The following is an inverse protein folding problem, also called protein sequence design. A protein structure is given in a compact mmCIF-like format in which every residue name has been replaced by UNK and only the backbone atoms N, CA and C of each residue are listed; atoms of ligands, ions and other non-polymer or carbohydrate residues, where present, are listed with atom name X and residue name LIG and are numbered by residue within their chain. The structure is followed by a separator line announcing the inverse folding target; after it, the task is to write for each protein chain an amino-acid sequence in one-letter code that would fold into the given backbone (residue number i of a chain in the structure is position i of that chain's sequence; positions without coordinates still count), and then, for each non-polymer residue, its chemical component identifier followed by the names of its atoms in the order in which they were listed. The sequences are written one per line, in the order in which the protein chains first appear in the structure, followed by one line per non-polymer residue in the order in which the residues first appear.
data_IF_094384768864
#
_entry.id   IF_094384768864
#
_cell.length_a   1.000
_cell.length_b   1.000
_cell.length_c   1.000
_cell.angle_alpha   90.00
_cell.angle_beta   90.00
_cell.angle_gamma   90.00
#
_symmetry.space_group_name_H-M   'P 1'
#
loop_
_entity.id
_entity.type
_entity.pdbx_description
1 polymer ?
#
# COMPACT_ATOMS: atom_id res chain seq x y z
N UNK A 1 5.67 5.86 1.61
CA UNK A 1 5.43 6.15 2.59
C UNK A 1 5.48 4.95 3.48
N UNK A 2 4.55 4.39 3.15
CA UNK A 2 4.28 3.05 4.55
C UNK A 2 5.36 2.14 4.12
N UNK A 3 5.32 1.73 3.19
CA UNK A 3 6.12 0.54 2.96
C UNK A 3 7.57 1.01 3.01
N UNK A 4 8.12 2.02 2.75
CA UNK A 4 9.65 2.89 3.17
C UNK A 4 9.78 2.56 4.11
N UNK A 5 8.53 3.08 5.11
CA UNK A 5 8.83 2.61 6.64
C UNK A 5 9.15 1.08 7.31
N UNK A 6 9.16 0.20 6.53
CA UNK A 6 9.42 -1.09 6.62
C UNK A 6 10.55 -1.64 6.08
N UNK A 7 10.78 -1.31 4.88
CA UNK A 7 11.69 -1.35 4.42
C UNK A 7 13.48 -0.77 4.75
N UNK A 8 13.03 0.76 5.58
CA UNK A 8 14.20 1.07 6.82
C UNK A 8 14.58 -0.09 7.89
N UNK A 9 13.12 -0.43 8.63
CA UNK A 9 13.33 -1.47 9.50
C UNK A 9 14.11 -2.91 8.68
N UNK A 10 14.02 -3.20 7.89
CA UNK A 10 14.29 -4.37 7.30
C UNK A 10 15.97 -3.93 7.08
N UNK A 11 16.59 -2.61 6.94
CA UNK A 11 17.85 -2.70 6.65
C UNK A 11 18.53 -2.21 7.89
N UNK A 12 17.75 -2.75 8.85
CA UNK A 12 18.32 -2.74 10.79
C UNK A 12 18.19 -4.63 11.07
N UNK A 13 17.53 -5.04 10.27
CA UNK A 13 17.36 -6.53 10.47
C UNK A 13 16.39 -6.99 11.37
N UNK A 14 15.09 -5.91 11.34
CA UNK A 14 14.01 -5.67 12.52
C UNK A 14 13.12 -6.32 11.63
N UNK A 15 12.05 -7.30 11.84
CA UNK A 15 11.29 -8.29 11.20
C UNK A 15 10.11 -6.88 11.23
N UNK A 16 9.30 -6.38 10.33
CA UNK A 16 8.88 -5.46 9.82
C UNK A 16 7.27 -5.58 9.08
N UNK A 17 6.78 -5.28 9.13
CA UNK A 17 4.95 -5.04 8.40
C UNK A 17 4.79 -3.43 7.73
N UNK A 18 4.33 -3.22 6.58
CA UNK A 18 3.85 -2.78 6.07
C UNK A 18 1.90 -2.77 6.09
N UNK A 19 1.25 -2.12 6.10
CA UNK A 19 -0.40 -2.28 6.43
C UNK A 19 -0.95 -0.95 5.84
N UNK A 20 -1.84 -1.26 4.57
CA UNK A 20 -2.73 -0.36 3.87
C UNK A 20 -3.99 -0.86 3.33
N UNK A 21 -5.16 0.21 3.69
CA UNK A 21 -6.17 0.00 3.25
C UNK A 21 -6.47 -0.23 1.65
N UNK A 22 -7.22 -1.16 0.94
CA UNK A 22 -7.66 -0.53 -0.40
C UNK A 22 -8.64 -0.01 -0.63
N UNK A 23 -8.46 1.33 -0.18
CA UNK A 23 -9.39 2.20 -0.72
C UNK A 23 -8.82 4.05 -1.28
N UNK A 24 -10.10 4.41 -1.77
CA UNK A 24 -9.82 5.77 -2.66
C UNK A 24 -10.01 7.12 -1.66
N UNK A 25 -11.04 6.72 -0.53
CA UNK A 25 -12.21 7.73 -0.11
C UNK A 25 -12.71 6.78 0.88
N UNK A 26 -12.65 7.96 2.08
CA UNK A 26 -12.93 7.34 3.35
C UNK A 26 -13.20 6.36 4.20
N UNK A 27 -11.87 5.72 4.27
CA UNK A 27 -11.67 4.03 4.65
C UNK A 27 -12.28 4.42 6.16
N UNK A 28 -12.84 2.99 6.36
CA UNK A 28 -12.77 2.19 7.59
C UNK A 28 -11.67 1.64 8.04
N UNK A 29 -11.22 1.95 9.20
CA UNK A 29 -9.92 1.03 9.50
C UNK A 29 -9.78 0.18 10.55
N UNK A 30 -11.10 -0.22 11.01
CA UNK A 30 -11.31 -1.50 12.07
C UNK A 30 -11.17 -2.76 11.55
N UNK A 31 -11.41 -2.88 10.01
CA UNK A 31 -10.85 -4.32 9.88
C UNK A 31 -9.71 -4.69 9.59
N UNK A 32 -8.78 -3.67 9.13
CA UNK A 32 -7.36 -3.55 9.15
C UNK A 32 -6.62 -3.44 10.43
N UNK A 33 -7.01 -2.97 11.51
CA UNK A 33 -6.90 -2.46 12.68
C UNK A 33 -6.86 -4.34 13.42
N UNK A 34 -7.78 -4.36 13.50
CA UNK A 34 -8.30 -5.93 13.69
C UNK A 34 -7.38 -6.86 13.49
N UNK A 35 -7.02 -6.91 12.06
CA UNK A 35 -6.10 -7.99 10.85
C UNK A 35 -4.55 -7.65 12.09
N UNK A 36 -4.39 -6.55 11.96
CA UNK A 36 -3.06 -6.10 12.51
C UNK A 36 -3.07 -6.52 13.16
N UNK A 37 -3.73 -6.16 14.59
CA UNK A 37 -3.48 -6.69 15.87
C UNK A 37 -3.32 -8.00 16.29
N UNK A 38 -4.06 -8.66 15.75
CA UNK A 38 -4.17 -10.62 15.87
C UNK A 38 -2.71 -10.98 14.78
N UNK A 39 -2.50 -10.51 13.57
CA UNK A 39 -1.39 -10.91 12.82
C UNK A 39 -0.49 -10.98 13.72
N UNK A 40 -0.04 -9.60 14.18
CA UNK A 40 1.49 -9.21 14.73
C UNK A 40 1.86 -10.17 16.14
N UNK A 41 0.51 -10.46 16.61
CA UNK A 41 0.73 -11.44 17.66
C UNK A 41 0.34 -13.17 17.53
N UNK A 42 0.38 -13.40 16.41
CA UNK A 42 0.03 -14.91 16.34
C UNK A 42 0.96 -15.29 15.17
N UNK A 43 1.54 -14.18 14.35
CA UNK A 43 2.98 -14.73 13.22
C UNK A 43 4.36 -15.10 13.96
N UNK A 44 4.83 -16.06 13.47
CA UNK A 44 5.90 -16.24 14.31
C UNK A 44 6.90 -15.65 13.33
N UNK A 45 7.11 -14.27 13.80
CA UNK A 45 8.12 -13.38 13.10
C UNK A 45 9.94 -14.02 12.88
N UNK A 46 10.04 -15.12 13.89
CA UNK A 46 11.69 -15.74 13.31
C UNK A 46 11.28 -16.40 11.88
N UNK A 47 10.76 -17.27 11.70
CA UNK A 47 9.91 -17.77 10.10
C UNK A 47 9.84 -16.54 9.20
N UNK A 48 9.75 -15.35 9.01
CA UNK A 48 10.39 -14.01 7.60
C UNK A 48 11.56 -14.33 8.07
N UNK A 49 12.10 -15.12 6.19
CA UNK A 49 13.44 -14.72 5.78
C UNK A 49 14.00 -13.12 6.10
N UNK A 50 15.58 -13.73 6.57
CA UNK A 50 16.08 -12.37 6.69
C UNK A 50 16.10 -11.35 5.93
N UNK A 51 16.10 -9.53 5.81
CA UNK A 51 16.01 -9.04 4.61
C UNK A 51 14.76 -8.92 4.23
N UNK A 52 13.13 -9.37 4.68
CA UNK A 52 12.63 -9.41 3.88
C UNK A 52 11.11 -8.96 5.06
N UNK A 53 10.12 -8.17 4.01
CA UNK A 53 8.99 -7.12 4.74
C UNK A 53 7.91 -7.83 4.33
N UNK A 54 6.78 -8.01 5.31
CA UNK A 54 5.33 -7.90 4.67
C UNK A 54 4.70 -6.72 4.37
N UNK A 55 4.09 -6.56 2.63
CA UNK A 55 3.78 -5.79 2.37
C UNK A 55 1.96 -6.16 2.20
N UNK A 56 1.18 -5.69 3.35
CA UNK A 56 -0.21 -6.27 3.61
C UNK A 56 -1.27 -5.10 2.98
N UNK A 57 -1.89 -5.39 1.85
CA UNK A 57 -3.32 -4.67 1.62
C UNK A 57 -4.70 -5.58 2.17
N UNK A 58 -5.33 -4.29 3.20
CA UNK A 58 -6.46 -5.05 3.64
C UNK A 58 -7.97 -4.29 2.70
N UNK A 59 -8.97 -5.54 2.02
CA UNK A 59 -9.85 -4.51 1.70
C UNK A 59 -10.82 -3.51 2.79
N UNK A 60 -11.56 -2.47 1.98
CA UNK A 60 -12.21 -1.46 2.97
C UNK A 60 -13.75 -2.70 2.93
N UNK A 61 -13.74 -3.53 2.91
CA UNK A 61 -15.25 -4.15 3.34
C UNK A 61 -15.40 -4.88 4.81
N UNK A 62 -16.51 -5.06 5.56
CA UNK A 62 -16.47 -5.10 6.53
C UNK A 62 -15.83 -6.72 6.81
N UNK A 63 -15.10 -6.50 8.28
CA UNK A 63 -14.79 -7.75 8.66
C UNK A 63 -15.35 -9.71 8.60
N UNK A 64 -16.59 -9.63 8.40
CA UNK A 64 -17.08 -10.44 8.38
C UNK A 64 -17.55 -10.78 7.09
N UNK A 65 -16.81 -10.27 5.89
CA UNK A 65 -16.73 -10.36 4.19
C UNK A 65 -14.95 -10.58 4.29
N UNK A 66 -14.72 -10.33 4.80
CA UNK A 66 -12.94 -10.74 4.75
C UNK A 66 -12.74 -12.47 4.46
N UNK A 67 -12.68 -12.86 2.96
CA UNK A 67 -12.46 -14.54 3.23
C UNK A 67 -11.44 -15.23 3.33
N UNK A 68 -10.21 -14.30 3.79
CA UNK A 68 -9.32 -14.83 4.13
C UNK A 68 -7.85 -14.08 3.78
N UNK A 69 -6.59 -14.85 4.28
CA UNK A 69 -5.54 -14.35 4.03
C UNK A 69 -4.87 -15.17 2.57
N UNK A 70 -4.39 -14.20 1.85
CA UNK A 70 -3.30 -14.79 0.36
C UNK A 70 -2.63 -14.23 0.64
N UNK A 71 -1.10 -15.42 0.60
CA UNK A 71 0.20 -14.86 -0.19
C UNK A 71 0.38 -13.96 -1.37
N UNK A 72 0.90 -13.12 -1.95
CA UNK A 72 0.83 -12.80 -3.49
C UNK A 72 2.38 -12.35 -3.90
N UNK A 73 2.18 -12.19 -4.65
CA UNK A 73 3.21 -11.52 -5.06
C UNK A 73 3.01 -10.03 -6.09
N UNK A 74 4.26 -9.39 -5.81
CA UNK A 74 3.65 -7.95 -6.60
C UNK A 74 3.05 -7.60 -7.77
N UNK A 75 2.22 -6.89 -7.80
CA UNK A 75 1.44 -6.94 -9.50
C UNK A 75 2.12 -5.81 -10.16
N UNK A 76 1.64 -5.95 -11.47
CA UNK A 76 2.86 -5.13 -12.50
C UNK A 76 1.69 -3.90 -12.60
N UNK A 77 2.16 -2.88 -12.46
CA UNK A 77 1.08 -1.29 -12.63
C UNK A 77 1.93 -0.28 -13.79
N UNK A 78 1.55 -0.04 -14.57
CA UNK A 78 2.38 0.95 -15.66
C UNK A 78 1.66 2.00 -15.76
N UNK A 79 2.26 3.41 -15.24
CA UNK A 79 1.78 4.47 -15.48
C UNK A 79 2.48 5.45 -15.80
N UNK A 80 1.68 6.19 -16.78
CA UNK A 80 2.47 7.74 -17.63
C UNK A 80 2.05 9.06 -16.61
N UNK A 81 2.92 9.72 -16.68
CA UNK A 81 3.03 11.19 -15.60
C UNK A 81 3.75 11.62 -16.67
N UNK A 82 2.73 12.77 -16.39
CA UNK A 82 3.03 14.56 -17.10
C UNK A 82 3.07 15.31 -16.46
N UNK A 83 3.29 16.62 -17.12
CA UNK A 83 2.94 17.50 -16.27
C UNK A 83 1.93 18.82 -16.93
N UNK A 84 1.26 19.53 -16.47
CA UNK A 84 0.00 20.40 -17.03
C UNK A 84 0.61 22.02 -16.84
N UNK A 85 0.96 22.48 -17.46
CA UNK A 85 1.26 23.73 -17.47
C UNK A 85 0.35 24.62 -17.00
N UNK A 86 -0.59 25.84 -16.15
CA UNK A 86 -1.46 26.37 -16.04
C UNK A 86 -0.48 27.89 -15.74
N UNK A 87 -1.07 28.87 -16.13
CA UNK A 87 -1.22 30.31 -15.36
C UNK A 87 -2.01 30.62 -14.91
N UNK A 88 -1.53 30.95 -13.18
CA UNK A 88 -2.88 31.64 -11.88
C UNK A 88 -2.83 32.90 -12.42
N UNK A 89 -4.12 33.37 -11.59
CA UNK A 89 -4.52 34.53 -11.91
C UNK A 89 -4.05 35.87 -11.46
N UNK A 90 -2.32 35.42 -10.86
CA UNK A 90 -1.37 36.41 -10.52
C UNK A 90 -0.51 36.54 -11.75
N UNK A 91 -0.28 35.35 -13.11
CA UNK A 91 0.40 35.29 -14.11
C UNK A 91 1.58 34.46 -13.69
N UNK A 92 1.70 33.34 -12.65
CA UNK A 92 2.80 32.89 -12.65
C UNK A 92 2.46 31.44 -12.99
N UNK A 93 3.01 30.65 -13.41
CA UNK A 93 3.49 29.53 -14.06
C UNK A 93 3.08 28.58 -12.90
N UNK A 94 2.29 27.55 -12.94
CA UNK A 94 2.13 26.62 -12.02
C UNK A 94 1.99 25.31 -12.89
N UNK A 95 2.80 24.23 -12.24
CA UNK A 95 3.20 23.02 -12.86
C UNK A 95 2.25 21.85 -12.19
N UNK A 96 1.66 20.89 -12.96
CA UNK A 96 0.25 20.01 -11.89
C UNK A 96 0.44 18.44 -12.58
N UNK A 97 1.64 17.59 -11.75
CA UNK A 97 1.50 16.20 -12.00
C UNK A 97 0.42 15.82 -12.17
N UNK A 98 0.08 15.44 -13.55
CA UNK A 98 -1.18 13.86 -13.68
C UNK A 98 -0.71 12.43 -13.88
N UNK A 99 -1.76 11.33 -13.54
CA UNK A 99 -1.42 10.21 -13.96
C UNK A 99 -2.33 9.55 -14.61
N UNK A 100 -1.81 8.74 -15.50
CA UNK A 100 -3.21 7.24 -16.15
C UNK A 100 -2.83 6.24 -15.94
N UNK A 101 -3.23 5.29 -15.42
CA UNK A 101 -2.93 4.11 -15.24
C UNK A 101 -3.18 3.51 -17.19
N UNK A 102 -1.96 2.72 -17.57
CA UNK A 102 -1.49 2.35 -18.98
C UNK A 102 -2.14 0.74 -19.10
N UNK A 103 -1.79 0.19 -17.86
CA UNK A 103 -1.88 -1.12 -17.48
C UNK A 103 -2.01 -1.71 -16.28
N UNK A 104 -2.98 -2.22 -15.98
CA UNK A 104 -2.78 -3.21 -14.29
C UNK A 104 -3.26 -4.21 -14.10
N UNK A 105 -2.10 -5.44 -14.09
CA UNK A 105 -2.16 -6.56 -13.57
C UNK A 105 -3.13 -7.62 -13.23
N UNK A 106 -3.98 -6.86 -12.42
CA UNK A 106 -5.12 -6.53 -11.81
C UNK A 106 -6.51 -7.39 -12.29
N UNK A 107 -6.73 -6.54 -13.48
CA UNK A 107 -7.74 -6.43 -14.43
C UNK A 107 -7.50 -7.56 -15.54
N UNK A 108 -6.67 -8.32 -15.88
CA UNK A 108 -6.56 -10.01 -16.27
C UNK A 108 -6.67 -10.68 -15.24
#
# INVERSE_FOLDING_TARGET
GTLSAALEARTQGIPAMAISIVSEENADFVAAADFSENFVREYNWNKLPRHTVLNVNVPAIPRDKIRGISCTRPGGLIKRRWFEKKVNEWGEEEFWMQKEILHDSHEE
#
